data_IF_625102784064
#
_entry.id   IF_625102784064
#
_cell.length_a   1.000
_cell.length_b   1.000
_cell.length_c   1.000
_cell.angle_alpha   90.00
_cell.angle_beta   90.00
_cell.angle_gamma   90.00
#
_symmetry.space_group_name_H-M   'P 1'
#
loop_
_entity.id
_entity.type
_entity.pdbx_description
1 polymer ?
#
# COMPACT_ATOMS: atom_id res chain seq x y z
N UNK A 1 3.94 -4.42 18.89
CA UNK A 1 4.42 -3.44 18.47
C UNK A 1 3.75 -1.36 19.25
N UNK A 2 4.05 -0.55 19.71
CA UNK A 2 3.29 0.01 19.64
C UNK A 2 3.57 0.91 18.28
N UNK A 3 2.37 1.52 17.72
CA UNK A 3 2.36 1.52 16.61
C UNK A 3 2.78 3.29 16.23
N UNK A 4 4.09 3.28 15.51
CA UNK A 4 4.39 4.98 14.99
C UNK A 4 3.00 5.02 14.26
N UNK A 5 2.62 6.53 14.06
CA UNK A 5 1.71 6.79 12.77
C UNK A 5 1.83 6.33 11.36
N UNK A 6 0.91 5.63 10.99
CA UNK A 6 0.95 5.19 9.78
C UNK A 6 -0.11 6.15 9.02
N UNK A 7 -0.54 5.50 7.73
CA UNK A 7 -1.51 5.30 6.91
C UNK A 7 -2.04 4.16 6.35
N UNK A 8 -3.41 3.78 6.94
CA UNK A 8 -4.00 2.84 6.66
C UNK A 8 -4.47 2.52 5.09
N UNK A 9 -4.41 2.29 3.92
CA UNK A 9 -4.94 2.08 3.07
C UNK A 9 -6.27 1.51 2.77
N UNK A 10 -7.83 1.35 2.39
CA UNK A 10 -8.52 0.93 1.95
C UNK A 10 -9.01 0.50 0.78
N UNK A 11 -8.85 -0.58 0.63
CA UNK A 11 -9.41 -1.14 -1.13
C UNK A 11 -10.70 -1.35 -1.11
N UNK A 12 -11.72 -0.53 -1.73
CA UNK A 12 -12.87 -1.14 -2.08
C UNK A 12 -13.12 -1.65 -3.61
N UNK A 13 -13.41 -2.65 -4.02
CA UNK A 13 -13.74 -3.43 -5.26
C UNK A 13 -15.12 -3.25 -5.74
N UNK A 14 -15.36 -3.14 -7.06
CA UNK A 14 -15.86 -3.30 -8.09
C UNK A 14 -16.11 -4.12 -8.98
N UNK A 15 -17.22 -4.60 -9.43
CA UNK A 15 -17.38 -5.43 -11.17
C UNK A 15 -18.31 -4.40 -11.55
N UNK A 16 -17.78 -4.08 -12.96
CA UNK A 16 -18.45 -2.86 -13.74
C UNK A 16 -19.18 -4.02 -14.88
N UNK A 17 -20.28 -3.54 -15.16
CA UNK A 17 -20.75 -4.50 -16.48
C UNK A 17 -20.38 -3.52 -18.05
N UNK A 18 -19.20 -3.29 -18.16
CA UNK A 18 -18.53 -2.35 -19.19
C UNK A 18 -17.06 -2.98 -19.41
N UNK A 19 -16.71 -2.65 -20.48
CA UNK A 19 -15.58 -3.32 -20.73
C UNK A 19 -14.57 -2.50 -20.81
N UNK A 20 -14.97 -1.17 -20.25
CA UNK A 20 -13.64 -0.37 -19.79
C UNK A 20 -14.19 1.07 -19.05
N UNK A 21 -13.27 1.15 -18.00
CA UNK A 21 -14.18 2.05 -17.03
C UNK A 21 -13.14 3.45 -17.15
N UNK A 22 -11.78 3.25 -17.09
CA UNK A 22 -10.97 4.71 -17.60
C UNK A 22 -9.82 4.59 -18.34
N UNK A 23 -9.43 3.39 -19.10
CA UNK A 23 -8.59 2.90 -19.66
C UNK A 23 -7.20 3.17 -19.60
N UNK A 24 -6.58 2.84 -18.44
CA UNK A 24 -5.89 2.84 -17.53
C UNK A 24 -5.72 2.23 -16.58
N UNK A 25 -4.07 1.26 -16.06
CA UNK A 25 -4.01 0.56 -14.99
C UNK A 25 -4.33 1.37 -13.88
N UNK A 26 -3.91 2.76 -13.61
CA UNK A 26 -4.07 3.23 -12.68
C UNK A 26 -3.98 5.10 -12.73
N UNK A 27 -5.29 5.30 -12.02
CA UNK A 27 -5.38 6.74 -12.39
C UNK A 27 -4.91 7.32 -10.94
N UNK A 28 -4.51 8.68 -10.57
CA UNK A 28 -4.82 9.21 -9.20
C UNK A 28 -5.45 10.29 -9.40
N UNK A 29 -6.41 10.65 -8.14
CA UNK A 29 -6.94 11.94 -8.31
C UNK A 29 -6.27 12.50 -7.04
N UNK A 30 -6.20 14.01 -7.32
CA UNK A 30 -5.64 14.70 -6.69
C UNK A 30 -6.61 16.09 -6.40
N UNK A 31 -7.64 15.86 -6.51
CA UNK A 31 -8.14 17.30 -6.19
C UNK A 31 -9.41 16.58 -4.62
N UNK A 32 -9.59 17.64 -3.64
CA UNK A 32 -10.06 17.63 -2.51
C UNK A 32 -11.47 17.10 -1.87
N UNK A 33 -11.52 17.19 -3.34
CA UNK A 33 -13.40 16.67 -3.30
C UNK A 33 -13.74 15.20 -3.54
N UNK A 34 -12.59 14.64 -3.91
CA UNK A 34 -12.96 13.36 -3.91
C UNK A 34 -12.31 12.56 -2.78
N UNK A 35 -13.21 11.48 -2.63
CA UNK A 35 -13.22 10.72 -1.30
C UNK A 35 -11.94 9.46 -1.54
N UNK A 36 -11.00 9.22 -3.20
CA UNK A 36 -10.63 7.94 -3.19
C UNK A 36 -9.30 9.16 -3.59
N UNK A 37 -8.00 8.03 -3.40
CA UNK A 37 -6.98 8.88 -3.71
C UNK A 37 -6.57 7.97 -4.94
N UNK A 38 -7.32 6.90 -5.72
CA UNK A 38 -6.70 6.25 -6.54
C UNK A 38 -7.91 5.04 -7.23
N UNK A 39 -8.45 5.49 -8.54
CA UNK A 39 -8.99 3.99 -9.15
C UNK A 39 -8.02 2.99 -9.73
N UNK A 40 -7.66 1.96 -9.62
CA UNK A 40 -7.34 0.92 -10.37
C UNK A 40 -8.07 -0.12 -11.12
N UNK A 41 -7.88 0.09 -12.26
CA UNK A 41 -8.70 -1.12 -13.49
C UNK A 41 -7.66 -2.30 -13.46
N UNK A 42 -7.47 -3.49 -12.91
CA UNK A 42 -7.01 -4.23 -12.60
C UNK A 42 -6.71 -4.99 -14.11
N UNK A 43 -7.99 -5.01 -15.15
CA UNK A 43 -7.54 -6.20 -16.55
C UNK A 43 -6.44 -5.19 -17.57
N UNK A 44 -6.06 -3.62 -16.92
CA UNK A 44 -5.12 -2.74 -17.97
C UNK A 44 -3.91 -3.59 -17.24
N UNK A 45 -3.00 -3.56 -16.09
CA UNK A 45 -1.65 -4.66 -15.69
C UNK A 45 -1.50 -5.51 -17.23
N UNK A 46 -2.30 -6.19 -17.61
CA UNK A 46 -2.18 -7.36 -18.49
C UNK A 46 -3.40 -6.86 -20.27
N UNK A 47 -3.02 -5.86 -20.26
CA UNK A 47 -3.03 -4.99 -21.68
C UNK A 47 -5.10 -5.57 -22.34
N UNK A 48 -5.73 -5.08 -20.93
CA UNK A 48 -6.87 -5.61 -20.88
C UNK A 48 -7.80 -6.72 -22.05
N UNK A 49 -6.83 -7.75 -22.22
CA UNK A 49 -7.17 -8.86 -22.75
C UNK A 49 -7.26 -10.87 -21.82
N UNK A 50 -7.98 -11.08 -22.31
CA UNK A 50 -8.24 -12.77 -21.66
C UNK A 50 -6.82 -13.60 -21.82
N UNK A 51 -6.73 -14.58 -21.28
CA UNK A 51 -5.22 -15.60 -21.95
C UNK A 51 -5.22 -16.03 -23.25
N UNK A 52 -6.86 -15.79 -23.98
CA UNK A 52 -7.27 -16.41 -25.11
C UNK A 52 -6.38 -14.80 -25.69
N UNK A 53 -6.63 -13.93 -25.57
CA UNK A 53 -6.00 -12.76 -26.22
C UNK A 53 -7.59 -11.44 -26.61
N UNK A 54 -8.59 -12.30 -25.76
CA UNK A 54 -10.37 -11.42 -26.51
C UNK A 54 -10.35 -10.53 -25.06
N UNK A 55 -11.13 -9.43 -26.16
CA UNK A 55 -10.99 -8.57 -25.18
C UNK A 55 -12.27 -9.15 -24.04
N UNK A 56 -12.38 -8.20 -22.83
CA UNK A 56 -13.05 -8.75 -21.29
C UNK A 56 -14.11 -7.49 -21.26
N UNK A 57 -15.33 -8.43 -21.33
CA UNK A 57 -16.52 -7.63 -21.34
C UNK A 57 -16.95 -6.82 -20.33
N UNK A 58 -16.31 -7.34 -19.63
CA UNK A 58 -16.57 -6.55 -18.16
C UNK A 58 -15.31 -6.13 -17.33
N UNK A 59 -15.32 -5.31 -16.29
CA UNK A 59 -14.10 -5.01 -15.67
C UNK A 59 -13.95 -4.65 -14.22
N UNK A 60 -13.28 -4.81 -13.16
CA UNK A 60 -13.00 -4.61 -12.29
C UNK A 60 -11.68 -3.73 -11.56
N UNK A 61 -12.63 -2.77 -10.63
CA UNK A 61 -11.91 -1.34 -10.37
C UNK A 61 -11.74 -1.84 -8.49
N UNK A 62 -10.62 -1.13 -8.26
CA UNK A 62 -10.53 -1.23 -7.03
C UNK A 62 -10.41 0.87 -7.02
N UNK A 63 -10.81 0.91 -5.45
CA UNK A 63 -11.09 2.34 -5.04
C UNK A 63 -9.84 2.28 -4.07
N UNK A 64 -8.78 2.91 -3.96
CA UNK A 64 -8.15 3.05 -2.51
C UNK A 64 -8.20 4.90 -1.78
N UNK A 65 -8.45 4.22 -0.70
CA UNK A 65 -9.44 5.14 0.14
C UNK A 65 -7.66 5.78 1.49
N UNK A 66 -7.56 6.66 1.43
CA UNK A 66 -6.52 7.10 2.68
C UNK A 66 -7.21 7.49 3.85
N UNK A 67 -7.18 6.88 4.77
CA UNK A 67 -7.23 7.04 6.41
C UNK A 67 -6.20 6.58 7.28
N UNK A 68 -5.95 7.66 8.46
CA UNK A 68 -5.42 7.51 9.97
C UNK A 68 -5.85 6.20 10.15
N UNK A 69 -4.66 5.71 10.30
CA UNK A 69 -4.23 4.24 10.68
C UNK A 69 -4.72 3.96 12.29
N UNK A 70 -5.38 3.31 13.19
CA UNK A 70 -5.73 2.59 13.88
C UNK A 70 -5.56 1.28 14.29
N UNK A 71 -5.69 1.14 15.78
CA UNK A 71 -5.16 -0.42 16.09
C UNK A 71 -6.30 -0.94 15.42
N UNK A 72 -5.45 -1.89 14.90
CA UNK A 72 -6.28 -2.82 14.22
C UNK A 72 -6.40 -2.93 12.74
N UNK A 73 -5.69 -1.69 11.95
CA UNK A 73 -5.72 -1.48 10.87
C UNK A 73 -3.91 -2.45 10.28
N UNK A 74 -3.97 -2.40 9.17
CA UNK A 74 -2.75 -2.94 8.57
C UNK A 74 -1.82 -1.58 8.44
N UNK A 75 -0.61 -1.56 9.44
CA UNK A 75 0.45 -0.53 9.04
C UNK A 75 1.02 -0.65 7.37
N UNK A 76 1.31 0.55 6.92
CA UNK A 76 1.22 0.47 5.11
C UNK A 76 2.25 1.38 4.81
N UNK A 77 1.94 2.50 5.56
CA UNK A 77 3.41 4.13 5.15
C UNK A 77 3.75 4.74 6.58
N UNK A 78 5.16 4.65 7.07
CA UNK A 78 5.58 5.14 8.31
C UNK A 78 5.24 6.78 8.07
N UNK A 79 4.67 7.23 8.70
CA UNK A 79 5.02 8.85 9.22
C UNK A 79 5.71 9.67 9.84
N UNK A 80 6.72 9.85 8.92
CA UNK A 80 8.09 10.41 9.28
C UNK A 80 8.22 12.01 9.98
N UNK A 81 7.37 11.87 11.57
CA UNK A 81 7.68 13.20 12.09
C UNK A 81 8.46 12.86 13.36
N UNK A 82 9.11 14.05 13.70
CA UNK A 82 9.79 13.98 15.04
C UNK A 82 9.65 13.27 16.17
N UNK A 83 8.18 13.04 16.44
CA UNK A 83 7.72 12.12 17.54
C UNK A 83 7.61 10.70 17.21
N UNK A 84 7.35 10.06 16.21
CA UNK A 84 7.49 9.05 15.58
C UNK A 84 9.51 8.45 15.53
N UNK A 85 10.13 9.56 14.72
CA UNK A 85 11.08 9.86 14.88
C UNK A 85 12.37 8.92 16.10
N UNK A 86 11.60 9.87 17.19
CA UNK A 86 12.44 9.57 18.55
C UNK A 86 11.83 8.46 18.74
N UNK A 87 10.73 8.46 19.02
CA UNK A 87 9.65 7.03 19.41
C UNK A 87 10.80 5.29 19.13
N UNK A 88 11.11 5.17 17.58
CA UNK A 88 11.79 4.68 16.73
C UNK A 88 12.86 4.44 17.26
N UNK A 89 13.93 5.46 17.52
CA UNK A 89 15.24 5.72 18.64
C UNK A 89 15.10 4.91 19.20
N UNK A 90 13.95 5.04 20.48
CA UNK A 90 13.86 4.48 21.44
C UNK A 90 13.71 2.71 21.40
N UNK A 91 13.34 2.44 20.45
CA UNK A 91 13.02 0.78 20.05
C UNK A 91 13.90 -0.04 19.63
N UNK A 92 14.60 1.21 18.62
CA UNK A 92 15.76 0.29 17.99
C UNK A 92 16.84 -0.19 19.02
N UNK A 93 16.92 0.98 20.50
CA UNK A 93 17.99 0.75 21.68
C UNK A 93 17.36 -0.25 21.98
N UNK A 94 16.10 -0.88 22.24
CA UNK A 94 15.62 -2.04 22.96
C UNK A 94 16.01 -3.46 22.07
N UNK A 95 15.53 -3.21 20.29
CA UNK A 95 15.93 -3.93 19.29
C UNK A 95 17.68 -4.53 19.92
N UNK A 96 18.41 -3.79 19.49
CA UNK A 96 19.79 -3.81 19.36
C UNK A 96 20.35 -4.61 21.02
N UNK A 97 19.26 -4.97 22.13
CA UNK A 97 19.67 -5.74 23.50
C UNK A 97 19.39 -7.01 22.83
N UNK A 98 18.65 -7.26 21.96
CA UNK A 98 17.98 -8.92 21.93
C UNK A 98 18.93 -9.15 20.46
N UNK A 99 19.87 -10.55 21.50
CA UNK A 99 21.29 -11.62 20.72
C UNK A 99 20.72 -12.35 20.09
N UNK A 100 19.40 -12.63 20.06
CA UNK A 100 19.02 -13.88 19.36
C UNK A 100 17.40 -13.27 18.44
N UNK A 101 17.28 -12.10 18.27
CA UNK A 101 16.33 -11.94 17.76
C UNK A 101 17.18 -10.59 16.16
N UNK A 102 16.68 -11.08 15.27
CA UNK A 102 17.14 -10.16 13.95
C UNK A 102 15.81 -9.05 13.86
N UNK A 103 15.41 -8.06 13.71
CA UNK A 103 14.53 -7.25 12.77
C UNK A 103 15.10 -6.85 11.76
N UNK A 104 14.26 -6.91 10.70
CA UNK A 104 13.86 -6.86 9.82
C UNK A 104 12.77 -6.57 8.50
N UNK A 105 13.13 -6.00 7.46
CA UNK A 105 11.93 -5.22 6.30
C UNK A 105 11.49 -4.50 7.16
N UNK A 106 10.27 -3.76 6.00
CA UNK A 106 9.64 -2.17 6.39
C UNK A 106 8.90 -1.99 8.14
N UNK A 107 8.18 -3.37 8.36
CA UNK A 107 8.03 -3.14 9.89
C UNK A 107 8.75 -3.25 10.71
N UNK A 108 10.05 -4.28 10.31
CA UNK A 108 10.85 -4.09 12.04
C UNK A 108 11.81 -3.01 11.71
N UNK A 109 12.41 -2.36 10.53
CA UNK A 109 12.95 -1.39 10.48
C UNK A 109 12.59 0.16 10.11
N UNK A 110 10.89 0.28 10.50
CA UNK A 110 9.87 1.56 10.22
C UNK A 110 10.61 2.38 8.89
N UNK A 111 10.67 1.66 7.75
CA UNK A 111 11.25 2.44 6.62
C UNK A 111 10.33 1.97 5.39
N UNK A 112 10.25 2.18 4.48
CA UNK A 112 9.11 2.58 3.50
C UNK A 112 10.40 1.56 2.12
N UNK A 113 10.02 0.48 1.81
CA UNK A 113 10.98 -0.65 1.08
C UNK A 113 9.60 -0.45 -0.86
N UNK A 114 10.60 0.08 -1.35
CA UNK A 114 9.87 -0.17 -3.11
C UNK A 114 10.42 -1.95 -3.10
N UNK A 115 9.80 -2.84 -3.60
CA UNK A 115 9.81 -4.24 -4.17
C UNK A 115 10.92 -4.38 -4.44
N UNK A 116 11.48 -3.32 -5.65
CA UNK A 116 13.11 -3.79 -5.77
C UNK A 116 14.20 -3.54 -4.53
N UNK A 117 13.96 -3.17 -3.39
CA UNK A 117 14.78 -2.66 -2.33
C UNK A 117 14.94 -4.03 -1.64
N UNK A 118 13.49 -5.12 -1.23
CA UNK A 118 13.39 -6.18 -0.49
C UNK A 118 14.29 -7.37 -1.27
N UNK A 119 14.44 -7.50 -2.41
CA UNK A 119 15.19 -8.46 -3.09
C UNK A 119 16.44 -8.20 -2.90
N UNK A 120 17.36 -7.35 -1.93
CA UNK A 120 18.46 -7.37 -1.62
C UNK A 120 19.48 -8.69 -1.63
N UNK A 121 18.81 -10.07 -1.35
CA UNK A 121 19.28 -11.12 -1.17
C UNK A 121 18.45 -12.01 -1.68
N UNK A 122 18.80 -12.74 -2.88
CA UNK A 122 19.10 -13.92 -3.64
C UNK A 122 20.27 -13.64 -4.59
#
# INVERSE_FOLDING_TARGET
MVALNSRADGSVFKVLDKPNFQGNAAVNYTDRETSWTRIIEHKWFEFGKDDDGNDIPKTVISREYSSEWKVGDEPYYPVNDEKNSALYQEYKKLADKEQKVIFGGRLGEYKYYGKRLVSGWI
#
